data_IF_459734819647
#
_entry.id   IF_459734819647
#
_cell.length_a   1.000
_cell.length_b   1.000
_cell.length_c   1.000
_cell.angle_alpha   90.00
_cell.angle_beta   90.00
_cell.angle_gamma   90.00
#
_symmetry.space_group_name_H-M   'P 1'
#
loop_
_entity.id
_entity.type
_entity.pdbx_description
1 polymer ?
#
# COMPACT_ATOMS: atom_id res chain seq x y z
N UNK A 1 7.05 -11.73 -1.39
CA UNK A 1 5.94 -11.94 -1.56
C UNK A 1 5.60 -10.12 -2.27
N UNK A 2 4.72 -9.56 -2.65
CA UNK A 2 3.95 -8.41 -3.39
C UNK A 2 2.70 -8.72 -3.56
N UNK A 3 1.62 -8.56 -2.72
CA UNK A 3 0.17 -7.85 -2.91
C UNK A 3 -0.20 -6.98 -3.63
N UNK A 4 -0.30 -6.35 -4.64
CA UNK A 4 -1.14 -5.16 -5.03
C UNK A 4 -2.94 -5.51 -4.96
N UNK A 5 -3.43 -4.46 -4.77
CA UNK A 5 -4.60 -4.54 -4.14
C UNK A 5 -5.23 -3.03 -4.98
N UNK A 6 -5.98 -3.33 -5.43
CA UNK A 6 -6.71 -1.60 -6.51
C UNK A 6 -7.82 -1.45 -5.58
N UNK A 7 -8.34 -0.72 -4.93
CA UNK A 7 -9.26 -0.53 -4.12
C UNK A 7 -10.02 1.29 -4.95
N UNK A 8 -11.54 0.72 -4.94
CA UNK A 8 -12.46 1.36 -5.06
C UNK A 8 -13.24 2.10 -3.94
N UNK A 9 -13.88 3.25 -3.15
CA UNK A 9 -14.03 3.73 -2.38
C UNK A 9 -14.25 4.97 -2.64
N UNK A 10 -15.64 5.56 -2.77
CA UNK A 10 -16.59 6.56 -2.34
C UNK A 10 -15.97 7.61 -3.64
N UNK A 11 -16.23 6.76 -4.84
CA UNK A 11 -16.17 7.59 -6.49
C UNK A 11 -14.62 8.01 -6.77
N UNK A 12 -13.51 7.05 -6.34
CA UNK A 12 -12.42 7.46 -5.72
C UNK A 12 -11.42 5.88 -6.36
N UNK A 13 -10.51 5.96 -6.86
CA UNK A 13 -9.79 4.48 -7.38
C UNK A 13 -8.20 5.49 -6.45
N UNK A 14 -7.94 3.95 -5.48
CA UNK A 14 -6.09 4.47 -5.04
C UNK A 14 -5.57 2.79 -5.64
N UNK A 15 -4.36 2.81 -4.55
CA UNK A 15 -3.33 1.51 -5.04
C UNK A 15 -3.07 1.47 -3.85
N UNK A 16 -3.59 -0.18 -2.91
CA UNK A 16 -2.52 -0.57 -1.80
C UNK A 16 -1.38 -1.35 -2.51
N UNK A 17 -0.23 -1.33 -1.53
CA UNK A 17 0.66 -2.07 -2.55
C UNK A 17 1.32 -3.06 -0.82
N UNK A 18 1.01 -3.79 -0.83
CA UNK A 18 1.73 -4.98 0.74
C UNK A 18 3.10 -5.20 -0.16
N UNK A 19 3.88 -4.56 0.73
CA UNK A 19 5.54 -5.41 0.70
C UNK A 19 5.91 -6.56 1.95
N UNK A 20 6.84 -7.50 1.92
CA UNK A 20 7.58 -8.18 2.63
C UNK A 20 6.07 -9.20 3.72
N UNK A 21 5.12 -8.68 2.81
CA UNK A 21 4.46 -9.80 3.80
C UNK A 21 4.06 -11.35 4.48
N UNK A 22 4.30 -11.17 5.53
CA UNK A 22 4.61 -12.28 5.81
C UNK A 22 6.30 -12.79 6.24
N UNK A 23 6.99 -11.87 6.34
CA UNK A 23 8.10 -12.17 7.09
C UNK A 23 8.73 -11.44 8.17
N UNK A 24 9.74 -11.68 9.00
CA UNK A 24 10.04 -11.43 10.39
C UNK A 24 9.65 -9.47 10.45
N UNK A 25 9.66 -9.09 11.31
CA UNK A 25 9.40 -7.69 11.98
C UNK A 25 11.44 -7.06 12.31
N UNK A 26 11.76 -7.45 12.03
CA UNK A 26 14.10 -7.68 11.99
C UNK A 26 14.59 -6.88 11.36
N UNK A 27 13.95 -6.00 10.42
CA UNK A 27 15.34 -5.60 9.32
C UNK A 27 14.58 -4.47 8.77
N UNK A 28 15.27 -3.68 7.61
CA UNK A 28 14.58 -2.72 6.52
C UNK A 28 13.62 -3.63 5.63
N UNK A 29 13.58 -4.55 5.45
CA UNK A 29 12.66 -5.98 4.87
C UNK A 29 11.53 -6.23 5.15
N UNK A 30 11.29 -5.80 6.62
CA UNK A 30 10.11 -5.73 7.61
C UNK A 30 8.38 -5.59 6.68
N UNK A 31 7.21 -6.31 7.00
CA UNK A 31 6.13 -5.94 6.68
C UNK A 31 5.65 -4.78 6.37
N UNK A 32 5.08 -3.81 5.11
CA UNK A 32 4.78 -2.47 5.23
C UNK A 32 3.74 -2.41 3.93
N UNK A 33 3.00 -1.53 4.05
CA UNK A 33 1.70 -1.09 3.16
C UNK A 33 2.29 0.51 2.48
N UNK A 34 2.04 0.77 0.96
CA UNK A 34 2.20 1.77 0.53
C UNK A 34 1.14 2.47 -0.03
N UNK A 35 0.21 3.17 0.10
CA UNK A 35 -0.76 3.91 -0.31
C UNK A 35 -0.09 4.72 -1.43
N UNK A 36 -0.79 4.58 -2.78
CA UNK A 36 -0.67 5.61 -3.90
C UNK A 36 -2.36 6.01 -4.12
N UNK A 37 -2.25 7.24 -4.25
CA UNK A 37 -3.09 8.03 -4.16
C UNK A 37 -3.06 9.39 -5.03
N UNK A 38 -3.67 9.79 -6.20
CA UNK A 38 -3.55 11.14 -7.09
C UNK A 38 -4.17 12.08 -6.79
N UNK A 39 -5.59 12.21 -5.90
CA UNK A 39 -5.92 13.35 -4.70
C UNK A 39 -4.97 13.30 -3.73
N UNK A 40 -4.70 14.32 -3.68
CA UNK A 40 -3.97 15.36 -2.21
C UNK A 40 -5.15 14.87 -1.16
N UNK A 41 -4.98 13.77 -0.44
CA UNK A 41 -5.53 13.06 0.73
C UNK A 41 -5.67 13.47 2.21
N UNK A 42 -6.61 14.48 2.77
CA UNK A 42 -6.72 14.36 3.87
C UNK A 42 -7.50 12.84 4.50
N UNK A 43 -7.77 11.97 3.34
CA UNK A 43 -8.70 10.89 4.00
C UNK A 43 -7.65 9.50 4.30
N UNK A 44 -6.81 9.04 4.21
CA UNK A 44 -5.97 7.56 4.05
C UNK A 44 -5.97 7.54 5.28
N UNK A 45 -5.78 8.53 6.14
CA UNK A 45 -6.29 8.44 7.66
C UNK A 45 -7.79 7.68 8.00
N UNK A 46 -8.62 7.82 6.82
CA UNK A 46 -10.15 7.61 7.37
C UNK A 46 -10.11 5.73 7.14
N UNK A 47 -9.09 5.89 5.71
CA UNK A 47 -9.28 4.20 5.35
C UNK A 47 -8.53 3.13 6.18
N UNK A 48 -7.37 3.96 6.61
CA UNK A 48 -6.18 2.88 7.35
C UNK A 48 -6.86 2.17 8.55
N UNK A 49 -8.28 2.04 8.99
CA UNK A 49 -9.22 1.28 9.86
C UNK A 49 -9.27 -0.18 8.99
N UNK A 50 -9.74 -0.09 7.53
CA UNK A 50 -10.23 -0.96 6.96
C UNK A 50 -9.12 -1.89 6.42
N UNK A 51 -8.36 -0.83 5.41
CA UNK A 51 -6.88 -1.44 5.17
C UNK A 51 -6.66 -2.58 6.13
N UNK A 52 -6.09 -1.85 8.14
CA UNK A 52 -5.84 -2.72 8.73
C UNK A 52 -6.34 -4.67 9.16
N UNK A 53 -7.97 -4.13 9.21
CA UNK A 53 -8.64 -4.94 8.81
C UNK A 53 -8.26 -6.14 7.53
N UNK A 54 -8.36 -5.62 6.32
CA UNK A 54 -8.41 -6.68 5.31
C UNK A 54 -6.78 -6.82 5.43
N UNK A 55 -5.69 -6.56 5.91
CA UNK A 55 -4.34 -6.90 6.22
C UNK A 55 -4.42 -8.24 7.17
N UNK A 56 -5.27 -8.29 8.31
CA UNK A 56 -5.63 -8.99 9.44
C UNK A 56 -5.97 -10.21 8.89
N UNK A 57 -7.38 -10.10 7.82
CA UNK A 57 -7.53 -10.85 7.20
C UNK A 57 -7.33 -11.53 6.02
N UNK A 58 -6.13 -11.26 5.46
CA UNK A 58 -5.17 -11.69 4.78
C UNK A 58 -4.37 -12.60 5.59
N UNK A 59 -3.90 -12.40 6.47
CA UNK A 59 -2.80 -13.26 7.61
C UNK A 59 -3.43 -14.23 8.31
N UNK A 60 -5.39 -14.34 8.44
CA UNK A 60 -5.92 -15.30 8.94
C UNK A 60 -6.08 -16.05 8.08
N UNK A 61 -6.01 -15.47 6.75
CA UNK A 61 -6.55 -16.88 5.56
C UNK A 61 -4.98 -17.29 5.11
N UNK A 62 -3.66 -16.75 5.81
CA UNK A 62 -2.58 -17.92 5.45
C UNK A 62 -2.54 -18.80 6.68
N UNK A 63 -3.26 -19.28 7.97
CA UNK A 63 -2.93 -19.40 8.72
C UNK A 63 -2.12 -18.77 9.80
N UNK A 64 -1.49 -18.02 9.38
CA UNK A 64 -0.68 -17.04 10.45
C UNK A 64 -1.68 -16.17 11.82
N UNK A 65 -1.42 -16.60 12.27
CA UNK A 65 -1.93 -16.07 13.61
C UNK A 65 -1.20 -14.73 14.26
N UNK A 66 -1.50 -13.59 13.50
CA UNK A 66 -0.93 -12.26 13.39
C UNK A 66 -1.80 -11.38 14.74
N UNK A 67 -1.07 -11.05 15.78
CA UNK A 67 -1.92 -10.70 16.72
C UNK A 67 -2.09 -9.17 16.38
N UNK A 68 -3.03 -8.49 16.81
CA UNK A 68 -3.74 -7.01 16.15
C UNK A 68 -2.45 -6.01 16.42
N UNK A 69 -1.68 -6.59 17.70
CA UNK A 69 -0.34 -5.15 17.98
C UNK A 69 0.32 -5.65 16.98
N UNK A 70 0.83 -6.79 16.00
CA UNK A 70 1.64 -7.21 15.05
C UNK A 70 1.18 -6.23 13.54
N UNK A 71 -0.36 -6.64 13.39
CA UNK A 71 -0.85 -5.84 12.75
C UNK A 71 -0.18 -4.68 12.63
N UNK A 72 -0.93 -3.73 13.76
CA UNK A 72 -0.61 -2.28 14.03
C UNK A 72 0.76 -1.69 13.98
N UNK A 73 1.76 -2.49 13.91
CA UNK A 73 3.21 -1.86 13.70
C UNK A 73 3.69 -2.04 12.39
N UNK A 74 2.42 -2.66 11.65
CA UNK A 74 3.13 -2.66 10.23
C UNK A 74 2.94 -1.26 9.52
N UNK A 75 4.08 -0.77 9.15
CA UNK A 75 4.09 0.89 8.51
C UNK A 75 3.14 0.97 7.19
N UNK A 76 2.91 2.30 7.13
CA UNK A 76 1.52 2.52 5.72
C UNK A 76 2.37 3.66 5.60
N UNK A 77 2.70 3.42 4.42
CA UNK A 77 4.20 4.51 3.42
C UNK A 77 2.85 5.13 2.77
N UNK A 78 3.13 6.68 2.59
CA UNK A 78 2.16 7.63 2.10
C UNK A 78 3.10 8.48 1.01
N UNK A 79 3.84 8.16 -0.50
CA UNK A 79 5.17 8.66 -0.88
C UNK A 79 4.45 10.00 -1.60
N UNK A 80 4.91 10.55 -2.22
CA UNK A 80 4.80 11.67 -2.66
C UNK A 80 4.54 11.00 -4.62
N UNK A 81 3.41 11.22 -5.18
CA UNK A 81 3.34 10.74 -6.63
C UNK A 81 2.62 11.95 -7.49
N UNK A 82 2.68 11.74 -8.53
CA UNK A 82 2.27 12.57 -9.12
C UNK A 82 0.85 12.78 -9.32
N UNK A 83 0.37 13.68 -9.04
CA UNK A 83 -1.36 14.09 -8.54
C UNK A 83 -2.14 14.83 -9.84
N UNK A 84 -3.62 14.31 -9.59
CA UNK A 84 -4.51 14.26 -10.35
C UNK A 84 -5.24 16.03 -10.26
N UNK A 85 -5.56 16.47 -11.43
CA UNK A 85 -5.72 17.92 -11.62
C UNK A 85 -7.65 17.79 -10.78
N UNK A 86 -7.86 17.42 -11.23
CA UNK A 86 -9.37 16.58 -11.86
C UNK A 86 -9.55 15.47 -11.13
N UNK A 87 -11.30 15.23 -10.00
CA UNK A 87 -11.37 14.38 -9.45
C UNK A 87 -11.74 12.79 -10.46
N UNK A 88 -12.02 13.07 -11.66
CA UNK A 88 -12.49 12.08 -12.62
C UNK A 88 -11.39 11.18 -13.26
N UNK A 89 -10.11 11.52 -13.23
CA UNK A 89 -8.75 10.28 -13.77
C UNK A 89 -8.10 9.54 -12.98
N UNK A 90 -8.60 9.27 -11.56
CA UNK A 90 -7.70 8.42 -11.01
C UNK A 90 -7.84 6.77 -10.71
N UNK A 91 -8.66 6.62 -11.61
CA UNK A 91 -8.88 5.03 -12.47
C UNK A 91 -7.33 4.98 -13.42
N UNK A 92 -6.97 5.92 -14.42
CA UNK A 92 -5.69 6.37 -15.30
C UNK A 92 -4.29 6.47 -14.13
N UNK A 93 -4.44 7.59 -13.17
CA UNK A 93 -3.14 7.01 -12.46
C UNK A 93 -2.96 5.76 -11.63
N UNK A 94 -3.81 5.32 -11.41
CA UNK A 94 -4.00 3.92 -10.73
C UNK A 94 -3.22 3.54 -11.36
N UNK A 95 -3.82 2.61 -13.02
CA UNK A 95 -2.85 2.03 -13.43
C UNK A 95 -1.43 2.41 -14.01
N UNK A 96 -1.28 3.91 -14.07
CA UNK A 96 -0.07 4.13 -13.96
C UNK A 96 0.88 3.99 -12.65
N UNK A 97 0.72 3.98 -11.55
CA UNK A 97 1.59 3.61 -10.28
C UNK A 97 1.42 2.33 -10.21
N UNK A 98 0.69 1.05 -10.90
CA UNK A 98 0.71 -0.10 -11.17
C UNK A 98 1.98 -0.29 -12.00
N UNK A 99 2.22 0.32 -13.17
CA UNK A 99 3.14 0.47 -14.61
C UNK A 99 4.65 0.58 -13.52
N UNK A 100 4.19 1.81 -12.99
CA UNK A 100 5.58 2.06 -12.44
C UNK A 100 6.28 1.08 -11.56
N UNK A 101 5.39 0.71 -10.54
CA UNK A 101 5.68 -0.43 -9.42
C UNK A 101 5.85 -1.53 -10.73
N UNK A 102 5.50 -2.02 -11.39
CA UNK A 102 6.02 -3.14 -12.15
C UNK A 102 7.22 -3.17 -13.05
N UNK A 103 7.61 -1.97 -13.39
CA UNK A 103 8.75 -1.56 -14.13
C UNK A 103 9.99 -1.33 -13.02
N UNK A 104 9.79 -0.89 -11.67
CA UNK A 104 11.02 -0.28 -10.72
C UNK A 104 10.85 -1.08 -9.68
N UNK A 105 9.78 -2.52 -9.15
CA UNK A 105 9.62 -2.75 -8.31
C UNK A 105 11.51 -2.99 -7.82
N UNK A 106 12.15 -3.11 -6.85
CA UNK A 106 13.20 -3.54 -6.29
C UNK A 106 12.90 -5.69 -6.02
N UNK A 107 13.55 -6.53 -6.38
CA UNK A 107 13.29 -8.01 -6.25
C UNK A 107 13.57 -7.93 -4.63
N UNK A 108 13.97 -7.12 -3.70
CA UNK A 108 13.85 -7.59 -2.08
C UNK A 108 13.41 -5.63 -2.04
N UNK A 109 12.12 -5.38 -1.73
CA UNK A 109 11.27 -3.89 -1.02
C UNK A 109 12.36 -4.18 0.28
N UNK A 110 12.92 -2.61 0.20
CA UNK A 110 13.19 -2.29 1.52
C UNK A 110 12.48 -0.79 1.59
N UNK A 111 11.71 -0.48 2.66
CA UNK A 111 11.10 0.85 3.44
C UNK A 111 12.13 1.70 3.63
N UNK A 112 13.09 1.47 3.67
CA UNK A 112 14.00 3.06 3.54
C UNK A 112 14.42 3.35 2.04
N UNK A 113 14.65 2.69 1.54
CA UNK A 113 14.95 2.73 -0.44
C UNK A 113 13.87 2.63 -1.15
N UNK A 114 12.89 3.02 -0.90
CA UNK A 114 11.64 2.51 -1.74
C UNK A 114 11.24 4.26 -2.29
N UNK A 115 11.07 3.73 -4.14
CA UNK A 115 10.89 4.67 -5.11
C UNK A 115 9.65 5.65 -4.54
N UNK A 116 10.15 7.20 -4.37
CA UNK A 116 8.85 8.03 -5.06
C UNK A 116 9.03 8.27 -6.56
N UNK A 117 7.57 7.65 -6.43
CA UNK A 117 7.12 7.23 -8.46
C UNK A 117 7.00 8.71 -8.78
N UNK A 118 7.75 9.14 -8.68
CA UNK A 118 7.99 10.64 -9.59
C UNK A 118 8.62 10.29 -11.15
#
# INVERSE_FOLDING_TARGET
>A
MHVLKVTYCWGHWNLLIMCNLGKSFNNNYSPCMILLDSLIISEPLKAEPTIRRFVKDLYHTQGKLASSRTIGSISLLLPKVPQQKDGEVCGVFTLYYIYLFLKSAPTTFSFTSYPYFV
#
